data_IF_731665963542
#
_entry.id   IF_731665963542
#
_cell.length_a   1.000
_cell.length_b   1.000
_cell.length_c   1.000
_cell.angle_alpha   90.00
_cell.angle_beta   90.00
_cell.angle_gamma   90.00
#
_symmetry.space_group_name_H-M   'P 1'
#
loop_
_entity.id
_entity.type
_entity.pdbx_description
1 polymer ?
#
# COMPACT_ATOMS: atom_id res chain seq x y z
N UNK A 1 20.52 -12.91 42.24
CA UNK A 1 19.57 -11.60 42.08
C UNK A 1 18.59 -12.09 40.95
N UNK A 2 17.30 -11.68 41.57
CA UNK A 2 16.45 -12.26 40.52
C UNK A 2 16.29 -11.55 39.69
N UNK A 3 16.57 -11.85 38.28
CA UNK A 3 16.02 -10.81 37.08
C UNK A 3 14.28 -10.95 37.18
N UNK A 4 13.38 -10.40 37.16
CA UNK A 4 11.83 -10.12 36.81
C UNK A 4 12.15 -9.67 35.24
N UNK A 5 12.23 -10.86 34.69
CA UNK A 5 11.42 -11.15 33.40
C UNK A 5 10.27 -10.16 33.24
N UNK A 6 9.90 -9.45 32.93
CA UNK A 6 8.78 -8.70 32.07
C UNK A 6 8.41 -8.87 30.99
N UNK A 7 7.25 -10.43 31.13
CA UNK A 7 7.01 -10.40 29.98
C UNK A 7 5.83 -8.98 29.38
N UNK A 8 6.46 -9.14 28.30
CA UNK A 8 4.92 -8.14 27.60
C UNK A 8 3.92 -8.53 26.81
N UNK A 9 2.57 -8.01 27.33
CA UNK A 9 1.36 -8.81 26.47
C UNK A 9 1.68 -9.31 24.94
N UNK A 10 1.25 -10.25 24.46
CA UNK A 10 1.51 -10.47 22.99
C UNK A 10 0.42 -9.83 22.54
N UNK A 11 0.13 -9.26 21.25
CA UNK A 11 -1.40 -8.74 20.96
C UNK A 11 -1.83 -10.53 20.52
N UNK A 12 -3.24 -10.34 20.01
CA UNK A 12 -3.49 -11.56 19.69
C UNK A 12 -3.83 -11.56 17.80
N UNK A 13 -3.20 -12.24 17.17
CA UNK A 13 -3.60 -12.25 15.96
C UNK A 13 -4.85 -11.79 15.00
N UNK A 14 -5.00 -10.91 14.54
CA UNK A 14 -6.17 -10.50 13.63
C UNK A 14 -7.09 -11.92 13.23
N UNK A 15 -6.72 -12.44 12.49
CA UNK A 15 -7.42 -14.06 11.85
C UNK A 15 -7.95 -14.87 13.12
N UNK A 16 -7.32 -14.40 14.60
CA UNK A 16 -8.11 -15.44 15.74
C UNK A 16 -9.14 -14.51 16.22
N UNK A 17 -9.81 -13.21 15.86
CA UNK A 17 -10.66 -12.70 16.30
C UNK A 17 -11.31 -12.25 15.44
N UNK A 18 -12.86 -13.08 15.91
CA UNK A 18 -14.26 -12.68 15.17
C UNK A 18 -15.23 -11.75 15.90
N UNK A 19 -15.63 -10.57 15.30
CA UNK A 19 -16.44 -9.85 15.75
C UNK A 19 -17.66 -9.96 14.74
N UNK A 20 -18.62 -10.62 16.01
CA UNK A 20 -19.90 -11.51 15.21
C UNK A 20 -21.01 -10.32 14.86
N UNK A 21 -21.24 -9.30 15.85
CA UNK A 21 -22.53 -8.19 15.21
C UNK A 21 -22.41 -7.31 16.24
N UNK A 22 -23.30 -5.63 16.09
CA UNK A 22 -23.15 -4.93 17.22
C UNK A 22 -22.22 -3.99 15.95
N UNK A 23 -22.44 -2.76 16.93
CA UNK A 23 -21.36 -1.20 16.54
C UNK A 23 -20.08 -1.97 15.21
N UNK A 24 -18.94 -2.89 15.88
CA UNK A 24 -17.89 -2.82 15.22
C UNK A 24 -18.09 -3.82 13.95
N UNK A 25 -19.20 -4.28 14.25
CA UNK A 25 -19.18 -5.70 13.16
C UNK A 25 -20.16 -4.94 11.89
N UNK A 26 -20.75 -3.77 11.99
CA UNK A 26 -21.00 -2.60 11.05
C UNK A 26 -19.87 -2.22 10.39
N UNK A 27 -19.41 -1.42 11.06
CA UNK A 27 -18.29 -1.04 10.87
C UNK A 27 -17.21 -1.60 9.69
N UNK A 28 -16.83 -2.29 10.02
CA UNK A 28 -16.54 -3.77 9.06
C UNK A 28 -17.04 -4.28 8.40
N UNK A 29 -18.39 -4.23 8.15
CA UNK A 29 -19.40 -4.38 6.85
C UNK A 29 -19.01 -3.44 5.95
N UNK A 30 -19.45 -1.96 6.07
CA UNK A 30 -19.20 -0.97 5.87
C UNK A 30 -17.67 -0.34 5.07
N UNK A 31 -16.57 -0.74 5.90
CA UNK A 31 -15.22 -0.70 5.21
C UNK A 31 -14.99 -1.67 4.06
N UNK A 32 -15.76 -3.31 4.38
CA UNK A 32 -15.61 -3.79 3.18
C UNK A 32 -16.22 -3.88 1.78
N UNK A 33 -17.40 -3.33 2.48
CA UNK A 33 -18.93 -3.35 1.18
C UNK A 33 -18.56 -2.17 0.46
N UNK A 34 -18.24 -0.84 1.05
CA UNK A 34 -18.42 0.44 0.70
C UNK A 34 -17.13 1.21 0.53
N UNK A 35 -16.60 1.26 1.63
CA UNK A 35 -14.91 2.18 2.19
C UNK A 35 -13.84 2.07 0.99
N UNK A 36 -13.78 0.20 1.02
CA UNK A 36 -12.34 -0.41 0.06
C UNK A 36 -13.01 0.06 -1.40
N UNK A 37 -13.76 -0.22 -1.50
CA UNK A 37 -14.40 -0.07 -3.26
C UNK A 37 -14.10 1.46 -3.44
N UNK A 38 -14.82 2.44 -2.82
CA UNK A 38 -14.98 3.46 -3.28
C UNK A 38 -13.56 4.37 -2.87
N UNK A 39 -12.64 4.16 -2.21
CA UNK A 39 -10.96 4.81 -2.26
C UNK A 39 -10.81 3.94 -3.22
N UNK A 40 -10.47 3.21 -3.65
CA UNK A 40 -9.81 2.69 -4.89
C UNK A 40 -10.85 3.34 -6.03
N UNK A 41 -12.03 3.34 -6.50
CA UNK A 41 -12.37 4.09 -7.42
C UNK A 41 -11.96 5.57 -7.27
N UNK A 42 -11.60 6.42 -6.16
CA UNK A 42 -10.72 7.30 -5.77
C UNK A 42 -9.68 7.36 -6.91
N UNK A 43 -8.78 6.68 -6.10
CA UNK A 43 -7.90 6.24 -6.38
C UNK A 43 -7.76 6.04 -8.31
N UNK A 44 -8.44 5.58 -8.70
CA UNK A 44 -8.20 5.87 -10.29
C UNK A 44 -8.84 6.88 -10.97
N UNK A 45 -9.86 7.59 -10.34
CA UNK A 45 -10.32 8.69 -10.88
C UNK A 45 -9.17 9.99 -10.87
N UNK A 46 -8.56 9.93 -9.46
CA UNK A 46 -7.49 10.86 -9.60
C UNK A 46 -5.92 10.56 -9.87
N UNK A 47 -5.82 9.36 -10.69
CA UNK A 47 -4.54 9.20 -11.47
C UNK A 47 -3.73 8.32 -10.66
N UNK A 48 -3.83 8.17 -9.35
CA UNK A 48 -2.48 7.27 -8.21
C UNK A 48 -2.52 6.14 -8.99
N UNK A 49 -4.08 5.14 -9.37
CA UNK A 49 -3.23 4.03 -9.81
C UNK A 49 -2.75 4.25 -11.41
N UNK A 50 -3.16 5.16 -12.17
CA UNK A 50 -2.66 5.64 -13.12
C UNK A 50 -0.75 5.66 -13.52
N UNK A 51 -0.27 6.42 -12.27
CA UNK A 51 0.92 6.54 -12.20
C UNK A 51 1.72 5.82 -11.71
N UNK A 52 1.54 4.44 -11.41
CA UNK A 52 2.26 3.28 -11.75
C UNK A 52 2.45 2.69 -13.05
N UNK A 53 1.98 3.83 -13.84
CA UNK A 53 2.25 2.97 -15.34
C UNK A 53 3.67 3.91 -16.05
N UNK A 54 4.11 4.90 -15.29
CA UNK A 54 5.24 5.40 -15.19
C UNK A 54 5.62 5.79 -16.61
N UNK A 55 4.06 6.95 -17.20
CA UNK A 55 4.39 7.18 -18.11
C UNK A 55 5.51 8.35 -17.86
N UNK A 56 5.65 9.23 -19.23
CA UNK A 56 5.97 10.39 -18.87
C UNK A 56 5.26 11.90 -19.35
N UNK A 57 4.32 11.48 -19.77
CA UNK A 57 3.28 12.51 -20.08
C UNK A 57 2.48 12.81 -18.84
N UNK A 58 2.60 11.95 -17.68
CA UNK A 58 2.37 12.84 -16.65
C UNK A 58 2.87 14.06 -15.85
N UNK A 59 3.94 14.53 -16.52
CA UNK A 59 4.46 16.15 -16.57
C UNK A 59 3.33 16.98 -16.70
N UNK A 60 2.18 16.70 -17.40
CA UNK A 60 0.85 17.76 -18.11
C UNK A 60 0.32 18.04 -16.95
N UNK A 61 0.42 19.64 -16.27
CA UNK A 61 -0.18 20.14 -15.66
C UNK A 61 -1.42 20.82 -16.03
N UNK A 62 -1.79 20.16 -17.16
CA UNK A 62 -3.14 20.81 -17.97
C UNK A 62 -4.53 20.05 -17.09
N UNK A 63 -4.23 19.43 -16.51
CA UNK A 63 -5.20 18.06 -16.34
C UNK A 63 -5.33 18.69 -14.21
N UNK A 64 -5.02 19.46 -13.90
CA UNK A 64 -4.97 19.95 -12.64
C UNK A 64 -4.71 18.75 -11.86
N UNK A 65 -4.07 17.84 -12.04
CA UNK A 65 -3.95 16.18 -11.35
C UNK A 65 -2.23 16.07 -11.71
N UNK A 66 -1.29 16.91 -10.66
CA UNK A 66 0.02 17.03 -10.90
C UNK A 66 0.32 15.49 -9.72
N UNK A 67 0.86 14.70 -10.09
CA UNK A 67 1.13 13.38 -9.43
C UNK A 67 1.88 14.00 -8.13
N UNK A 68 1.60 13.77 -6.72
CA UNK A 68 2.26 14.28 -6.11
C UNK A 68 3.54 13.40 -5.49
N UNK A 69 4.58 13.86 -4.64
CA UNK A 69 5.62 12.97 -4.06
C UNK A 69 4.93 12.38 -3.00
N UNK A 70 3.46 11.86 -2.50
CA UNK A 70 3.41 11.00 -1.02
C UNK A 70 1.96 10.11 -1.91
N UNK A 71 1.81 10.13 -3.05
CA UNK A 71 0.26 9.42 -3.74
C UNK A 71 0.54 7.90 -3.95
N UNK A 72 2.20 7.43 -3.68
CA UNK A 72 2.46 5.98 -3.74
C UNK A 72 1.76 5.43 -2.27
N UNK A 73 1.78 6.39 -1.06
CA UNK A 73 1.13 5.92 0.11
C UNK A 73 -0.27 5.41 0.13
N UNK A 74 -1.11 6.20 -0.71
CA UNK A 74 -2.41 6.25 -0.45
C UNK A 74 -2.89 4.60 -1.38
N UNK A 75 -2.01 4.66 -2.45
CA UNK A 75 -1.87 2.65 -2.85
C UNK A 75 -1.83 1.77 -1.67
N UNK A 76 -0.54 2.40 -1.00
CA UNK A 76 -0.22 1.31 0.12
C UNK A 76 -1.24 0.99 1.04
N UNK A 77 -1.64 2.30 1.65
CA UNK A 77 -2.73 2.16 2.86
C UNK A 77 -3.98 1.30 1.98
N UNK A 78 -4.07 1.64 0.88
CA UNK A 78 -5.54 1.09 0.41
C UNK A 78 -5.60 -0.85 0.22
N UNK A 79 -3.79 -0.90 0.26
CA UNK A 79 -3.57 -2.26 -0.35
C UNK A 79 -3.08 -3.06 1.23
N UNK A 80 -3.18 -2.10 2.34
CA UNK A 80 -3.00 -2.76 3.97
C UNK A 80 -4.76 -3.03 4.02
N UNK A 81 -5.47 -2.11 3.71
CA UNK A 81 -6.89 -2.21 4.02
C UNK A 81 -7.60 -3.46 3.13
N UNK A 82 -6.95 -4.08 2.05
CA UNK A 82 -7.41 -5.23 1.52
C UNK A 82 -7.38 -6.09 2.17
N UNK A 83 -5.76 -6.16 2.78
CA UNK A 83 -5.09 -7.37 3.20
C UNK A 83 -6.12 -7.54 4.37
N UNK A 84 -6.24 -6.61 5.38
CA UNK A 84 -7.20 -7.01 6.70
C UNK A 84 -8.39 -7.67 6.03
N UNK A 85 -9.39 -6.97 5.00
CA UNK A 85 -10.16 -7.45 4.40
C UNK A 85 -10.31 -9.11 4.02
N UNK A 86 -9.63 -9.23 3.42
CA UNK A 86 -9.25 -10.45 2.79
C UNK A 86 -9.09 -11.38 4.02
N UNK A 87 -7.95 -10.88 4.75
CA UNK A 87 -7.72 -12.06 6.00
C UNK A 87 -9.14 -12.36 7.02
N UNK A 88 -10.33 -11.54 6.71
CA UNK A 88 -11.33 -11.82 7.46
C UNK A 88 -12.77 -12.69 6.43
N UNK A 89 -12.18 -12.13 5.73
CA UNK A 89 -13.71 -12.48 3.97
C UNK A 89 -13.11 -12.45 2.68
N UNK A 90 -13.10 -13.65 2.72
CA UNK A 90 -12.38 -13.94 1.06
C UNK A 90 -13.04 -13.18 0.31
N UNK A 91 -12.61 -12.72 -0.92
CA UNK A 91 -13.16 -11.89 -1.85
C UNK A 91 -12.28 -11.88 -3.17
N UNK A 92 -12.61 -12.98 -3.75
CA UNK A 92 -11.86 -13.08 -5.42
C UNK A 92 -11.72 -11.53 -6.13
N UNK A 93 -12.55 -10.89 -5.88
CA UNK A 93 -12.58 -9.79 -7.11
C UNK A 93 -11.75 -8.41 -6.66
N UNK A 94 -11.83 -8.21 -5.45
CA UNK A 94 -11.13 -7.46 -4.57
C UNK A 94 -9.61 -8.41 -4.32
N UNK A 95 -9.39 -9.39 -4.66
CA UNK A 95 -7.96 -10.21 -4.22
C UNK A 95 -7.40 -9.36 -6.04
N UNK A 96 -8.06 -10.10 -6.74
CA UNK A 96 -8.25 -9.96 -8.31
C UNK A 96 -7.63 -8.09 -8.39
N UNK A 97 -8.22 -7.28 -8.02
CA UNK A 97 -7.92 -5.91 -8.12
C UNK A 97 -6.47 -5.22 -7.62
N UNK A 98 -5.85 -6.23 -6.37
CA UNK A 98 -5.43 -5.63 -5.58
C UNK A 98 -4.28 -6.02 -6.35
N UNK A 99 -4.19 -7.45 -6.77
CA UNK A 99 -3.02 -8.09 -7.77
C UNK A 99 -2.29 -7.32 -8.70
N UNK A 100 -3.86 -6.64 -9.68
CA UNK A 100 -3.42 -6.39 -10.59
C UNK A 100 -2.66 -5.12 -10.76
N UNK A 101 -3.27 -4.39 -9.60
CA UNK A 101 -2.40 -3.06 -9.18
C UNK A 101 -0.90 -3.29 -8.42
N UNK A 102 -0.88 -4.40 -7.88
CA UNK A 102 0.90 -4.99 -7.66
C UNK A 102 1.31 -4.95 -8.76
N UNK A 103 1.04 -5.76 -9.76
CA UNK A 103 1.68 -5.94 -11.34
C UNK A 103 2.30 -4.57 -11.74
N UNK A 104 1.64 -3.74 -11.82
CA UNK A 104 1.61 -2.62 -11.56
C UNK A 104 3.40 -1.96 -11.36
N UNK A 105 2.61 -1.86 -10.29
CA UNK A 105 4.14 -1.64 -9.24
C UNK A 105 4.95 -2.05 -9.54
N UNK A 106 5.21 -3.84 -9.51
CA UNK A 106 6.32 -4.17 -9.90
C UNK A 106 6.80 -3.75 -11.12
N UNK A 107 5.92 -3.48 -12.10
CA UNK A 107 6.61 -3.02 -13.17
C UNK A 107 7.72 -1.77 -13.25
N UNK A 108 6.54 -1.05 -12.04
CA UNK A 108 7.25 0.58 -11.70
C UNK A 108 8.52 0.15 -11.15
N UNK A 109 9.12 -0.63 -10.68
CA UNK A 109 10.52 -0.65 -9.86
C UNK A 109 11.33 -0.53 -11.33
N UNK A 110 12.15 0.28 -10.68
CA UNK A 110 13.88 0.09 -11.35
C UNK A 110 14.45 -0.77 -10.96
N UNK A 111 15.83 -0.91 -11.86
CA UNK A 111 16.16 -2.46 -11.93
C UNK A 111 17.23 -2.29 -10.56
N UNK A 112 17.51 -1.66 -9.77
CA UNK A 112 18.49 -1.22 -8.33
C UNK A 112 17.51 -1.05 -7.24
N UNK A 113 15.77 -1.38 -7.77
CA UNK A 113 15.37 -2.07 -6.39
C UNK A 113 14.76 -0.31 -6.03
N UNK A 114 15.30 0.69 -6.54
CA UNK A 114 14.05 2.07 -6.70
C UNK A 114 12.89 1.96 -6.90
N UNK A 115 11.89 2.67 -6.00
CA UNK A 115 9.64 2.32 -6.59
C UNK A 115 9.64 3.71 -6.23
N UNK A 116 9.31 4.23 -6.82
CA UNK A 116 8.92 5.80 -6.64
C UNK A 116 7.73 6.12 -7.73
N UNK A 117 6.53 7.29 -7.76
CA UNK A 117 5.94 7.20 -9.01
C UNK A 117 6.18 8.66 -9.57
N UNK A 118 6.94 9.34 -8.35
CA UNK A 118 7.32 10.60 -8.47
C UNK A 118 8.58 11.03 -9.33
N UNK A 119 9.68 10.79 -8.58
CA UNK A 119 11.10 11.28 -8.44
C UNK A 119 11.65 10.96 -10.84
N UNK A 120 10.95 9.77 -10.60
CA UNK A 120 11.84 8.96 -11.82
C UNK A 120 11.19 9.83 -13.07
N UNK A 121 9.85 10.00 -12.68
CA UNK A 121 9.00 11.29 -14.00
C UNK A 121 9.61 12.58 -13.88
N UNK A 122 8.84 12.74 -12.48
CA UNK A 122 8.82 14.27 -12.82
C UNK A 122 10.27 15.09 -12.27
N UNK A 123 11.05 14.42 -11.35
CA UNK A 123 12.47 15.17 -10.87
C UNK A 123 13.63 13.79 -10.30
N UNK A 124 13.94 13.34 -11.88
CA UNK A 124 14.68 12.05 -11.49
C UNK A 124 16.54 12.28 -11.03
N UNK A 125 16.36 13.76 -11.11
CA UNK A 125 17.80 13.87 -10.05
C UNK A 125 17.69 14.31 -8.67
N UNK A 126 16.34 13.94 -8.09
CA UNK A 126 16.16 14.59 -6.80
C UNK A 126 16.04 13.61 -6.10
N UNK A 127 16.01 12.09 -6.60
CA UNK A 127 15.95 10.78 -5.16
C UNK A 127 17.01 10.98 -4.51
N UNK A 128 16.43 11.30 -3.20
CA UNK A 128 16.92 11.25 -1.86
C UNK A 128 17.71 12.66 -1.34
N UNK A 129 17.63 13.59 -1.96
CA UNK A 129 17.88 14.54 -2.08
C UNK A 129 17.28 15.70 -0.59
N UNK A 130 16.56 15.35 -0.23
CA UNK A 130 15.30 15.87 1.33
C UNK A 130 14.60 14.44 1.59
N UNK A 131 15.32 14.12 2.65
CA UNK A 131 14.78 13.05 3.54
C UNK A 131 13.42 13.78 4.00
N UNK A 132 13.19 14.98 4.79
CA UNK A 132 12.37 15.37 5.62
C UNK A 132 11.27 15.99 4.97
N UNK A 133 11.15 16.40 3.94
CA UNK A 133 9.61 16.65 3.16
C UNK A 133 9.19 16.02 1.76
N UNK A 134 10.21 15.33 1.04
CA UNK A 134 9.65 14.65 -0.05
C UNK A 134 8.90 12.91 0.24
N UNK A 135 9.23 12.74 1.08
CA UNK A 135 8.26 11.36 1.75
C UNK A 135 8.68 10.13 0.81
N UNK A 136 9.55 10.37 0.63
CA UNK A 136 10.30 8.26 -0.03
C UNK A 136 10.33 7.60 0.55
N UNK A 137 10.25 7.99 1.66
CA UNK A 137 10.62 7.21 2.97
C UNK A 137 9.64 6.95 3.68
N UNK A 138 8.60 7.45 3.41
CA UNK A 138 6.97 7.84 3.94
C UNK A 138 6.11 6.92 2.97
N UNK A 139 6.34 6.65 1.53
CA UNK A 139 5.81 6.07 0.69
C UNK A 139 6.18 4.66 1.21
N UNK A 140 7.51 4.15 1.06
CA UNK A 140 8.03 3.01 0.94
C UNK A 140 7.64 1.98 2.59
N UNK A 141 7.32 3.16 3.64
CA UNK A 141 7.03 3.04 5.09
C UNK A 141 5.27 1.81 4.79
N UNK A 142 4.71 3.13 4.22
CA UNK A 142 3.00 2.38 3.76
C UNK A 142 2.61 1.61 2.86
N UNK A 143 3.92 1.24 1.74
CA UNK A 143 3.76 0.47 1.23
C UNK A 143 4.46 -1.29 1.54
N UNK A 144 5.00 -0.89 2.76
CA UNK A 144 5.70 -2.05 3.48
C UNK A 144 4.39 -2.42 3.83
N UNK A 145 4.00 -1.63 5.06
CA UNK A 145 2.76 -2.13 5.65
C UNK A 145 1.45 -2.72 4.81
N UNK A 146 1.39 -2.22 3.94
CA UNK A 146 0.24 -2.67 2.42
C UNK A 146 0.85 -4.53 2.08
N UNK A 147 2.13 -4.73 2.10
CA UNK A 147 2.62 -5.90 1.52
C UNK A 147 2.57 -6.23 2.61
N UNK A 148 3.03 -6.86 4.08
CA UNK A 148 3.21 -7.28 4.96
C UNK A 148 1.90 -7.63 5.60
N UNK A 149 0.65 -7.05 5.12
CA UNK A 149 -0.84 -7.06 5.30
C UNK A 149 -1.24 -8.09 4.44
N UNK A 150 -1.33 -7.84 3.06
CA UNK A 150 -1.23 -8.62 2.02
C UNK A 150 -0.86 -10.10 1.94
N UNK A 151 0.34 -10.03 1.92
CA UNK A 151 1.12 -11.46 2.20
C UNK A 151 0.22 -12.55 3.51
N UNK A 152 0.39 -11.65 4.26
CA UNK A 152 -0.28 -12.19 5.57
C UNK A 152 -2.06 -12.62 5.62
N UNK A 153 -2.73 -12.05 4.46
CA UNK A 153 -4.08 -12.42 3.77
C UNK A 153 -3.90 -13.61 3.06
N UNK A 154 -3.05 -13.17 1.81
CA UNK A 154 -3.29 -14.66 0.80
C UNK A 154 -2.33 -14.86 0.49
N UNK A 155 -0.67 -15.21 1.41
CA UNK A 155 0.31 -15.68 1.32
C UNK A 155 1.37 -15.68 -0.13
N UNK A 156 0.78 -14.70 -1.06
CA UNK A 156 1.48 -14.28 -2.14
C UNK A 156 2.88 -12.99 -1.93
N UNK A 157 3.66 -13.93 -2.43
CA UNK A 157 5.08 -12.91 -2.04
C UNK A 157 5.75 -11.71 -2.81
N UNK A 158 5.02 -11.53 -3.98
CA UNK A 158 5.56 -10.67 -5.29
C UNK A 158 5.02 -8.93 -4.51
N UNK A 159 4.41 -8.59 -3.81
CA UNK A 159 4.93 -7.47 -3.29
C UNK A 159 5.50 -7.40 -1.97
N UNK A 160 5.75 -8.40 -1.64
CA UNK A 160 6.64 -8.16 -0.30
C UNK A 160 8.41 -8.54 -1.02
N UNK A 161 8.36 -8.90 -2.15
CA UNK A 161 10.06 -9.10 -2.81
C UNK A 161 10.50 -8.23 -3.68
N UNK A 162 9.15 -7.06 -4.24
CA UNK A 162 9.31 -5.71 -4.71
C UNK A 162 9.88 -4.99 -3.59
N UNK A 163 9.40 -4.66 -2.51
CA UNK A 163 9.37 -3.84 -1.45
C UNK A 163 10.70 -4.53 -0.78
N UNK A 164 11.08 -5.54 -0.75
CA UNK A 164 12.30 -5.97 0.17
C UNK A 164 13.46 -5.28 -0.98
N UNK A 165 13.77 -5.69 -2.20
CA UNK A 165 14.09 -4.93 -3.24
C UNK A 165 14.32 -3.46 -2.92
N UNK A 166 13.36 -2.91 -2.46
CA UNK A 166 13.13 -0.96 -2.39
C UNK A 166 13.61 -0.95 -0.93
N UNK A 167 13.48 -1.87 -0.05
CA UNK A 167 14.29 -1.32 1.18
C UNK A 167 15.96 -1.66 1.46
N UNK A 168 15.87 -2.89 0.36
CA UNK A 168 17.70 -2.75 0.04
C UNK A 168 18.56 -1.74 -0.48
N UNK A 169 17.61 -1.39 -1.56
CA UNK A 169 18.46 -0.08 -2.14
C UNK A 169 18.99 1.18 -1.25
#
# INVERSE_FOLDING_TARGET
>A
MNTNTFTYPRPIPLEHVTIKNGFWAERQHTNRQTTIPAIYNKLEETGRVEAWTMHPEHERRELGSVVHMFWDSDTGKWLESVGYSLCKTPNPDLEAQADALIDMIEQAQAPDGYLNTYFPVLAPDKKWTNLRDWHEMYNAGHLIEGAIAYYRATGKKKILDVLSRYADH
#
